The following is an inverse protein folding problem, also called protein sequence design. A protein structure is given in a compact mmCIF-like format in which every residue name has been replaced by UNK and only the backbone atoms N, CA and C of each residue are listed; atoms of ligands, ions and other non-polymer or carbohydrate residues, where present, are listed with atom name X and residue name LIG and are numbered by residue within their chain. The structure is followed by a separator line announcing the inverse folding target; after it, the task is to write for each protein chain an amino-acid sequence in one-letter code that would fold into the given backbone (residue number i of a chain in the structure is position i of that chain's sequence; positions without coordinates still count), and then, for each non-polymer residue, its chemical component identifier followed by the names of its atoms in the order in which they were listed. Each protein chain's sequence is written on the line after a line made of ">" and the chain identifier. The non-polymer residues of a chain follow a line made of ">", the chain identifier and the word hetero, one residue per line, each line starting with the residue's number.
data_IF_022452715809
#
_entry.id   IF_022452715809
#
_cell.length_a   1.000
_cell.length_b   1.000
_cell.length_c   1.000
_cell.angle_alpha   90.00
_cell.angle_beta   90.00
_cell.angle_gamma   90.00
#
_symmetry.space_group_name_H-M   'P 1'
#
loop_
_entity.id
_entity.type
_entity.pdbx_description
1 polymer ?
#
# COMPACT_ATOMS: atom_id res chain seq x y z
N UNK A 1 14.97 -9.64 0.30
CA UNK A 1 14.14 -9.32 -0.91
C UNK A 1 13.33 -8.04 -0.60
N UNK A 2 12.44 -8.39 0.70
CA UNK A 2 11.72 -7.72 1.50
C UNK A 2 11.85 -6.19 1.16
N UNK A 3 13.37 -6.38 2.39
CA UNK A 3 14.44 -4.80 2.80
C UNK A 3 14.20 -4.52 1.63
N UNK A 4 15.04 -4.62 0.41
CA UNK A 4 15.42 -4.34 -1.32
C UNK A 4 14.45 -3.45 -1.49
N UNK A 5 13.20 -4.22 -1.63
CA UNK A 5 11.89 -3.11 -2.00
C UNK A 5 11.76 -2.14 -1.05
N UNK A 6 11.36 -2.54 0.38
CA UNK A 6 11.35 -1.24 1.09
C UNK A 6 12.49 -0.13 1.28
N UNK A 7 13.64 -0.37 0.94
CA UNK A 7 14.82 0.17 0.78
C UNK A 7 14.28 0.99 -0.35
N UNK A 8 13.95 0.63 -1.92
CA UNK A 8 13.93 1.36 -3.04
C UNK A 8 12.55 2.32 -2.46
N UNK A 9 11.35 1.90 -2.12
CA UNK A 9 10.32 2.68 -1.71
C UNK A 9 10.26 3.68 -1.06
N UNK A 10 11.24 3.58 0.10
CA UNK A 10 11.76 5.08 0.29
C UNK A 10 12.61 6.12 -0.08
N UNK A 11 13.83 5.38 -1.06
CA UNK A 11 14.61 6.06 -1.61
C UNK A 11 13.34 6.56 -2.77
N UNK A 12 12.72 5.80 -3.20
CA UNK A 12 12.38 6.99 -4.19
C UNK A 12 10.82 7.05 -4.03
N UNK A 13 10.24 7.36 -2.73
CA UNK A 13 9.17 8.09 -2.12
C UNK A 13 7.93 7.25 -3.13
N UNK A 14 7.85 5.98 -2.91
CA UNK A 14 6.71 5.10 -3.89
C UNK A 14 6.88 5.59 -5.39
N UNK A 15 7.69 6.10 -5.57
CA UNK A 15 6.91 6.48 -7.02
C UNK A 15 7.66 4.75 -7.94
N UNK A 16 6.34 4.51 -8.79
CA UNK A 16 6.75 3.25 -8.98
C UNK A 16 7.22 2.84 -10.11
N UNK A 17 7.66 3.77 -11.26
CA UNK A 17 8.53 4.12 -12.59
C UNK A 17 9.83 3.83 -11.87
N UNK A 18 10.30 4.77 -11.28
CA UNK A 18 11.76 4.93 -10.51
C UNK A 18 12.15 3.58 -10.01
N UNK A 19 11.31 2.97 -8.84
CA UNK A 19 11.52 1.78 -8.51
C UNK A 19 11.50 0.33 -9.35
N UNK A 20 10.56 0.47 -10.27
CA UNK A 20 10.67 -0.10 -11.68
C UNK A 20 11.71 -0.26 -12.03
N UNK A 21 12.62 0.70 -12.65
CA UNK A 21 13.63 0.95 -13.12
C UNK A 21 15.08 0.34 -12.22
N UNK A 22 15.00 0.81 -11.18
CA UNK A 22 16.01 0.44 -10.22
C UNK A 22 16.13 -1.39 -9.92
N UNK A 23 15.07 -2.15 -10.01
CA UNK A 23 14.85 -3.49 -10.07
C UNK A 23 15.58 -4.04 -11.42
N UNK A 24 15.04 -3.29 -12.10
CA UNK A 24 15.56 -3.44 -13.77
C UNK A 24 16.72 -3.51 -14.02
N UNK A 25 17.45 -2.42 -13.64
CA UNK A 25 18.67 -1.98 -13.98
C UNK A 25 19.40 -2.76 -12.67
N UNK A 26 18.85 -3.12 -11.87
CA UNK A 26 19.77 -4.15 -10.73
C UNK A 26 20.48 -3.12 -10.23
N UNK A 27 20.00 -1.54 -9.72
CA UNK A 27 20.33 -0.68 -9.10
C UNK A 27 21.31 -1.53 -7.80
N UNK A 28 22.79 -0.79 -7.64
CA UNK A 28 23.69 -1.40 -6.88
C UNK A 28 23.02 -0.74 -5.32
N UNK A 29 22.96 -1.50 -4.30
CA UNK A 29 22.73 -1.14 -3.02
C UNK A 29 24.04 -1.70 -1.59
N UNK A 30 23.89 -0.40 -1.15
CA UNK A 30 25.11 -0.75 -0.33
C UNK A 30 24.81 -1.70 0.76
N UNK A 31 25.10 -2.84 1.55
CA UNK A 31 25.08 -3.61 2.56
C UNK A 31 24.60 -2.63 3.53
N UNK A 32 25.56 -1.54 4.11
CA UNK A 32 24.93 -1.07 5.15
C UNK A 32 23.41 -0.14 5.05
N UNK A 33 23.12 0.33 3.62
CA UNK A 33 22.03 1.05 3.37
C UNK A 33 20.40 -0.09 3.91
N UNK A 34 20.67 -1.32 4.07
CA UNK A 34 19.70 -2.44 4.53
C UNK A 34 19.77 -3.18 5.64
N UNK A 35 20.74 -2.67 6.58
CA UNK A 35 21.23 -2.50 8.01
C UNK A 35 20.25 -1.74 8.58
N UNK A 36 18.69 -2.29 9.13
CA UNK A 36 18.05 -1.33 9.81
C UNK A 36 17.11 -0.71 9.22
N UNK A 37 17.34 -0.27 8.33
CA UNK A 37 16.21 0.06 7.15
C UNK A 37 14.87 0.38 7.41
N UNK A 38 14.43 -1.24 8.15
CA UNK A 38 13.14 -0.79 9.24
C UNK A 38 12.97 -0.20 10.12
N UNK A 39 13.88 0.18 10.97
CA UNK A 39 13.63 1.17 12.35
C UNK A 39 13.39 2.64 11.72
N UNK A 40 13.85 2.94 10.00
CA UNK A 40 13.41 4.39 9.73
C UNK A 40 11.90 4.50 9.46
N UNK A 41 11.01 3.49 9.48
CA UNK A 41 9.53 3.44 9.76
C UNK A 41 9.12 3.02 11.18
N UNK A 42 7.84 4.03 11.34
CA UNK A 42 7.31 3.76 12.53
C UNK A 42 5.86 2.87 12.46
N UNK A 43 5.97 2.44 10.59
CA UNK A 43 4.64 1.86 10.51
C UNK A 43 5.03 0.16 10.20
N UNK A 44 4.02 -1.17 10.17
CA UNK A 44 3.72 -1.64 9.57
C UNK A 44 4.45 -2.03 7.76
N UNK A 45 4.79 -2.84 7.20
CA UNK A 45 4.62 -2.82 5.84
C UNK A 45 4.47 -4.70 5.44
N UNK A 46 4.13 -4.62 4.01
CA UNK A 46 3.97 -5.81 3.57
C UNK A 46 3.83 -5.01 1.54
N UNK A 47 4.92 -6.21 1.37
CA UNK A 47 5.46 -6.29 0.07
C UNK A 47 4.65 -7.14 -1.37
N UNK A 48 4.90 -6.82 -2.37
CA UNK A 48 4.04 -7.32 -3.70
C UNK A 48 4.51 -8.79 -3.64
N UNK A 49 5.30 -9.16 -2.64
CA UNK A 49 6.22 -11.00 -3.15
C UNK A 49 5.49 -11.45 -1.56
N UNK A 50 5.38 -10.92 -0.64
CA UNK A 50 4.62 -11.79 0.46
C UNK A 50 3.13 -12.49 0.14
N UNK A 51 3.26 -13.36 1.00
CA UNK A 51 1.46 -14.03 1.14
C UNK A 51 0.45 -13.25 1.08
N UNK A 52 0.61 -12.21 2.08
CA UNK A 52 -0.58 -11.62 3.03
C UNK A 52 -0.55 -10.27 2.53
N UNK A 53 0.38 -10.08 0.69
CA UNK A 53 -0.38 -8.58 0.53
C UNK A 53 -1.63 -9.17 -0.19
N UNK A 54 -2.40 -7.85 -0.73
CA UNK A 54 -3.91 -8.35 -1.30
C UNK A 54 -4.05 -8.52 -2.29
N UNK A 55 -4.45 -9.48 -2.55
CA UNK A 55 -4.58 -10.09 -4.26
C UNK A 55 -5.08 -9.28 -4.96
N UNK A 56 -6.25 -8.55 -4.82
CA UNK A 56 -6.93 -7.24 -5.31
C UNK A 56 -6.11 -6.59 -6.25
N UNK A 57 -4.85 -5.87 -5.26
CA UNK A 57 -4.12 -5.19 -5.79
C UNK A 57 -2.91 -5.49 -6.69
N UNK A 58 -2.88 -6.57 -6.87
CA UNK A 58 -2.12 -7.29 -7.55
C UNK A 58 -2.12 -7.17 -9.20
N UNK A 59 -4.15 -6.89 -9.02
CA UNK A 59 -4.08 -7.35 -10.31
C UNK A 59 -4.49 -5.44 -11.11
N UNK A 60 -3.98 -4.79 -10.65
CA UNK A 60 -4.36 -3.47 -10.97
C UNK A 60 -3.09 -3.12 -11.72
N UNK A 61 -2.97 -1.69 -12.80
CA UNK A 61 -2.04 -1.33 -13.50
C UNK A 61 -0.86 -0.96 -12.35
N UNK A 62 0.25 -1.11 -12.98
CA UNK A 62 1.35 -0.74 -12.17
C UNK A 62 0.83 -1.08 -10.37
N UNK A 63 0.75 -2.34 -9.72
CA UNK A 63 0.83 -2.26 -8.15
C UNK A 63 2.00 -2.10 -7.35
N UNK A 64 1.45 -1.56 -6.58
CA UNK A 64 2.57 -0.98 -5.69
C UNK A 64 3.40 -1.84 -5.03
N UNK A 65 4.78 -1.96 -4.67
CA UNK A 65 6.01 -3.06 -4.27
C UNK A 65 5.75 -3.12 -3.22
N UNK A 66 5.41 -1.98 -2.17
CA UNK A 66 5.03 -1.94 -1.09
C UNK A 66 3.86 -1.15 -0.60
N UNK A 67 3.25 -1.92 0.93
CA UNK A 67 2.43 -0.90 1.38
C UNK A 67 2.65 -0.83 2.76
N UNK A 68 2.20 0.61 2.60
CA UNK A 68 2.91 1.01 3.78
C UNK A 68 1.52 1.18 5.37
N UNK A 69 1.02 0.57 6.29
CA UNK A 69 -0.15 0.53 7.27
C UNK A 69 0.00 0.70 8.41
N UNK A 70 -0.83 0.73 8.83
CA UNK A 70 -1.61 0.87 10.36
C UNK A 70 -2.85 0.24 10.85
N UNK A 71 -2.82 -0.34 11.91
CA UNK A 71 -3.65 -1.22 11.94
C UNK A 71 -3.89 -2.83 11.58
N UNK A 72 -5.36 -3.48 11.28
CA UNK A 72 -5.37 -5.31 11.04
C UNK A 72 -5.12 -5.53 9.44
N UNK A 73 -4.04 -5.99 9.00
CA UNK A 73 -3.74 -6.00 7.46
C UNK A 73 -4.87 -7.50 7.40
N UNK A 74 -5.29 -8.19 8.00
CA UNK A 74 -6.24 -9.36 7.95
C UNK A 74 -7.85 -8.88 7.49
N UNK A 75 -8.13 -7.54 7.54
CA UNK A 75 -9.45 -7.02 7.06
C UNK A 75 -9.20 -6.87 5.43
N UNK A 76 -8.21 -6.91 4.29
CA UNK A 76 -8.39 -6.69 3.00
C UNK A 76 -8.56 -8.46 3.00
N UNK A 77 -8.22 -9.61 3.67
CA UNK A 77 -7.64 -11.02 2.98
C UNK A 77 -9.18 -12.01 3.88
N UNK A 78 -10.51 -10.81 4.15
CA UNK A 78 -11.74 -11.22 4.60
C UNK A 78 -12.54 -12.02 3.54
N UNK A 79 -13.40 -12.45 3.19
CA UNK A 79 -13.77 -13.20 2.21
C UNK A 79 -15.55 -12.01 1.46
N UNK A 80 -15.44 -11.48 2.65
CA UNK A 80 -16.49 -9.82 3.07
C UNK A 80 -15.86 -8.95 1.16
N UNK A 81 -17.24 -8.79 0.47
CA UNK A 81 -17.05 -7.71 -0.44
C UNK A 81 -16.31 -6.27 0.04
N UNK A 82 -15.71 -5.94 -0.97
CA UNK A 82 -15.21 -4.31 -0.64
C UNK A 82 -15.63 -3.49 -1.02
N UNK A 83 -16.60 -2.18 -1.27
CA UNK A 83 -16.77 -1.36 -1.59
C UNK A 83 -16.03 0.02 -1.19
N UNK A 84 -16.02 0.54 -2.05
CA UNK A 84 -15.31 1.99 -2.39
C UNK A 84 -15.94 3.02 -2.77
N UNK A 85 -16.48 3.83 -1.69
CA UNK A 85 -17.31 4.63 -1.55
C UNK A 85 -16.74 6.59 -1.27
N UNK A 86 -16.50 6.56 -2.55
CA UNK A 86 -15.74 8.34 -2.65
C UNK A 86 -16.69 9.38 -3.35
N UNK A 87 -16.39 10.21 -3.27
CA UNK A 87 -17.59 11.82 -2.91
C UNK A 87 -16.98 13.17 -3.57
N UNK A 88 -17.64 14.42 -2.78
CA UNK A 88 -17.11 15.51 -3.21
C UNK A 88 -16.19 15.66 -1.61
N UNK A 89 -15.07 16.41 -1.76
CA UNK A 89 -14.31 16.80 -0.41
C UNK A 89 -15.27 17.64 0.20
N UNK A 90 -16.37 18.74 0.33
CA UNK A 90 -17.34 19.64 0.46
C UNK A 90 -18.71 19.04 0.26
N UNK A 91 -19.22 18.07 1.10
CA UNK A 91 -20.44 17.60 0.68
C UNK A 91 -21.64 18.48 1.30
N UNK A 92 -22.59 18.85 0.74
CA UNK A 92 -23.69 19.53 1.04
C UNK A 92 -24.49 18.48 2.29
N UNK A 93 -25.64 18.77 3.20
CA UNK A 93 -25.97 18.34 4.49
C UNK A 93 -26.62 17.11 3.76
N UNK A 94 -27.49 16.66 2.53
CA UNK A 94 -27.96 15.78 2.19
C UNK A 94 -27.14 14.57 1.78
N UNK A 95 -25.80 15.04 1.22
CA UNK A 95 -24.89 14.28 0.82
C UNK A 95 -24.32 13.59 1.57
N UNK A 96 -24.03 14.34 2.76
CA UNK A 96 -23.47 13.56 3.89
C UNK A 96 -24.30 12.57 4.40
N UNK A 97 -25.62 12.96 4.49
CA UNK A 97 -26.87 11.76 4.90
C UNK A 97 -27.01 10.74 4.22
N UNK A 98 -26.98 10.41 2.97
CA UNK A 98 -26.81 9.39 2.02
C UNK A 98 -25.76 8.81 2.16
N UNK A 99 -24.80 9.35 2.24
CA UNK A 99 -23.31 8.58 2.63
C UNK A 99 -23.31 7.48 3.87
N UNK A 100 -23.95 8.40 4.95
CA UNK A 100 -24.17 7.34 6.28
C UNK A 100 -25.03 6.26 6.13
N UNK A 101 -26.19 6.95 5.21
CA UNK A 101 -27.21 5.54 5.21
C UNK A 101 -26.83 4.77 4.45
N UNK A 102 -25.74 4.52 3.45
CA UNK A 102 -25.59 3.45 2.48
C UNK A 102 -23.65 2.47 3.56
N UNK A 103 -23.11 3.38 4.49
CA UNK A 103 -22.79 2.57 5.18
C UNK A 103 -22.91 2.14 6.42
N UNK A 104 -24.22 2.81 6.99
CA UNK A 104 -25.46 1.76 7.97
C UNK A 104 -26.37 1.10 7.55
N UNK A 105 -25.39 -0.45 7.40
CA UNK A 105 -25.60 -1.68 7.38
C UNK A 105 -24.45 -2.30 6.56
N UNK A 106 -23.83 -3.36 7.10
CA UNK A 106 -22.48 -4.14 6.47
C UNK A 106 -22.24 -5.15 7.61
#
# INVERSE_FOLDING_TARGET
>A
MRQVLLFFALKYDGDWLKIYQALETKEKIAYEDLIDIETKITCHYVTIIDSEYPKLLCNIYRPPFVLFYVGNLAVLNDQRHKLAICGTTVPNKRGLVTAKMLTKKS
#
